data_IF_974601742858
#
_entry.id   IF_974601742858
#
_cell.length_a   1.000
_cell.length_b   1.000
_cell.length_c   1.000
_cell.angle_alpha   90.00
_cell.angle_beta   90.00
_cell.angle_gamma   90.00
#
_symmetry.space_group_name_H-M   'P 1'
#
loop_
_entity.id
_entity.type
_entity.pdbx_description
1 polymer ?
#
# COMPACT_ATOMS: atom_id res chain seq x y z
N UNK A 1 -13.64 17.78 16.48
CA UNK A 1 -13.18 16.38 16.90
C UNK A 1 -12.75 15.51 15.62
N UNK A 2 -12.25 15.62 15.12
CA UNK A 2 -12.09 14.70 13.25
C UNK A 2 -12.38 13.40 14.15
N UNK A 3 -13.71 12.93 13.61
CA UNK A 3 -14.38 11.35 14.10
C UNK A 3 -13.42 10.56 12.85
N UNK A 4 -12.46 9.19 12.95
CA UNK A 4 -11.79 8.57 12.08
C UNK A 4 -12.84 7.62 10.97
N UNK A 5 -13.02 7.93 10.25
CA UNK A 5 -13.76 7.01 9.15
C UNK A 5 -12.81 5.87 8.96
N UNK A 6 -13.22 4.60 8.79
CA UNK A 6 -12.11 3.79 8.01
C UNK A 6 -12.09 3.48 6.36
N UNK A 7 -13.52 4.28 6.27
CA UNK A 7 -14.13 4.21 4.45
C UNK A 7 -13.14 5.19 4.00
N UNK A 8 -13.38 6.40 4.62
CA UNK A 8 -12.64 7.21 3.73
C UNK A 8 -11.39 6.96 3.87
N UNK A 9 -10.29 5.97 4.61
CA UNK A 9 -8.98 6.29 4.50
C UNK A 9 -8.71 4.69 3.64
N UNK A 10 -9.73 3.47 3.30
CA UNK A 10 -9.95 2.66 2.29
C UNK A 10 -10.01 3.11 1.25
N UNK A 11 -10.86 4.39 0.59
CA UNK A 11 -11.11 5.30 -0.30
C UNK A 11 -9.35 5.62 -1.04
N UNK A 12 -9.08 6.47 -0.13
CA UNK A 12 -7.37 6.78 -0.24
C UNK A 12 -6.33 5.51 -0.53
N UNK A 13 -6.26 4.42 0.31
CA UNK A 13 -5.69 3.16 -0.40
C UNK A 13 -5.64 2.92 -1.92
N UNK A 14 -7.39 2.87 -1.86
CA UNK A 14 -7.59 2.64 -3.45
C UNK A 14 -7.37 3.35 -4.68
N UNK A 15 -7.62 4.36 -4.01
CA UNK A 15 -6.95 5.14 -5.45
C UNK A 15 -5.51 5.40 -5.53
N UNK A 16 -4.85 5.59 -4.04
CA UNK A 16 -3.24 6.13 -4.36
C UNK A 16 -2.16 4.49 -4.27
N UNK A 17 -3.02 3.25 -4.19
CA UNK A 17 -1.92 2.24 -4.33
C UNK A 17 -2.65 1.09 -5.08
N UNK A 18 -3.95 1.08 -4.81
CA UNK A 18 -4.90 -0.38 -5.64
C UNK A 18 -4.77 0.03 -6.90
N UNK A 19 -5.35 1.01 -7.37
CA UNK A 19 -5.19 1.29 -8.97
C UNK A 19 -4.07 1.45 -9.81
N UNK A 20 -3.19 2.48 -9.20
CA UNK A 20 -1.47 2.29 -10.30
C UNK A 20 -0.98 1.66 -9.76
N UNK A 21 -1.21 0.70 -8.77
CA UNK A 21 -0.04 -0.73 -8.56
C UNK A 21 -1.37 -1.59 -9.29
N UNK A 22 -2.57 -1.66 -9.68
CA UNK A 22 -2.86 -2.85 -10.17
C UNK A 22 -2.73 -2.64 -12.13
N UNK A 23 -2.98 -1.55 -12.01
CA UNK A 23 -2.09 -0.79 -13.43
C UNK A 23 -1.04 -1.20 -14.09
N UNK A 24 0.11 -1.00 -12.97
CA UNK A 24 1.65 -1.31 -13.14
C UNK A 24 1.62 -2.94 -13.44
N UNK A 25 1.24 -3.52 -12.42
CA UNK A 25 1.12 -4.62 -12.51
C UNK A 25 0.83 -5.25 -13.60
N UNK A 26 -0.78 -4.99 -14.24
CA UNK A 26 -0.98 -5.85 -15.28
C UNK A 26 -0.27 -5.59 -16.50
N UNK A 27 0.17 -4.57 -16.60
CA UNK A 27 1.54 -4.55 -17.62
C UNK A 27 2.77 -4.96 -17.34
N UNK A 28 3.44 -5.16 -15.92
CA UNK A 28 4.90 -6.06 -16.09
C UNK A 28 4.28 -7.53 -16.22
N UNK A 29 3.52 -7.59 -15.67
CA UNK A 29 3.15 -9.39 -15.91
C UNK A 29 2.25 -9.81 -17.10
N UNK A 30 2.04 -8.96 -18.48
CA UNK A 30 0.98 -9.33 -19.73
C UNK A 30 1.62 -10.38 -19.79
N UNK A 31 2.63 -10.85 -19.86
CA UNK A 31 3.27 -12.47 -20.37
C UNK A 31 3.56 -13.30 -19.82
N UNK A 32 2.92 -13.24 -18.54
CA UNK A 32 3.24 -13.80 -17.31
C UNK A 32 2.02 -15.51 -17.10
N UNK A 33 2.69 -16.04 -16.54
CA UNK A 33 1.15 -17.08 -16.33
C UNK A 33 -0.10 -17.09 -15.45
N UNK A 34 0.41 -15.91 -14.48
CA UNK A 34 -0.22 -15.45 -13.82
C UNK A 34 -1.58 -15.12 -13.81
N UNK A 35 -2.34 -15.59 -13.01
CA UNK A 35 -4.15 -15.58 -13.22
C UNK A 35 -4.39 -14.07 -13.11
N UNK A 36 -5.61 -13.36 -13.55
CA UNK A 36 -5.91 -12.12 -13.21
C UNK A 36 -5.77 -11.60 -11.87
N UNK A 37 -6.02 -12.21 -10.75
CA UNK A 37 -6.50 -11.82 -9.55
C UNK A 37 -4.96 -11.66 -8.57
N UNK A 38 -4.45 -12.71 -9.47
CA UNK A 38 -2.96 -12.84 -8.74
C UNK A 38 -2.25 -11.58 -9.29
N UNK A 39 -2.07 -11.28 -10.30
CA UNK A 39 -1.08 -9.67 -10.94
C UNK A 39 -2.14 -8.75 -10.06
N UNK A 40 -3.51 -8.80 -9.98
CA UNK A 40 -4.03 -7.55 -9.26
C UNK A 40 -3.15 -7.30 -7.58
N UNK A 41 -3.57 -8.53 -6.90
CA UNK A 41 -2.95 -8.82 -5.39
C UNK A 41 -1.33 -8.28 -5.59
N UNK A 42 -0.45 -8.91 -6.47
CA UNK A 42 0.73 -8.46 -6.48
C UNK A 42 1.20 -6.42 -6.79
N UNK A 43 -0.03 -6.78 -7.69
CA UNK A 43 -0.22 -4.73 -8.13
C UNK A 43 -0.46 -4.06 -6.56
N UNK A 44 -1.40 -4.50 -5.92
CA UNK A 44 -1.43 -3.81 -4.91
C UNK A 44 -0.75 -3.89 -3.37
N UNK A 45 0.29 -4.81 -3.60
CA UNK A 45 1.60 -4.88 -2.79
C UNK A 45 2.79 -4.02 -3.31
N UNK A 46 2.53 -3.95 -4.75
CA UNK A 46 3.36 -2.57 -5.30
C UNK A 46 3.47 -1.49 -5.29
N UNK A 47 1.90 -1.16 -5.09
CA UNK A 47 1.80 -0.19 -4.91
C UNK A 47 0.98 0.57 -3.39
N UNK A 48 1.62 -0.39 -2.33
CA UNK A 48 1.78 0.07 -1.17
C UNK A 48 3.41 0.37 -1.11
N UNK A 49 4.09 0.37 -2.11
CA UNK A 49 5.34 0.30 -1.54
C UNK A 49 5.68 1.70 -2.50
N UNK A 50 5.80 1.68 -3.74
CA UNK A 50 6.53 2.76 -4.39
C UNK A 50 6.26 4.36 -4.26
N UNK A 51 4.59 4.66 -4.56
CA UNK A 51 4.46 5.93 -3.77
C UNK A 51 5.43 6.05 -2.60
N UNK A 52 5.69 5.80 -1.09
CA UNK A 52 6.33 6.10 -0.29
C UNK A 52 7.73 5.84 -0.41
N UNK A 53 8.34 4.68 -1.05
CA UNK A 53 9.60 4.86 -1.50
C UNK A 53 10.01 5.76 -2.52
N UNK A 54 9.75 6.81 -2.95
CA UNK A 54 9.31 8.08 -4.01
C UNK A 54 9.51 9.06 -3.05
N UNK A 55 8.66 8.94 -1.83
CA UNK A 55 8.63 10.12 -1.53
C UNK A 55 10.42 10.16 -0.48
N UNK A 56 10.98 8.44 0.43
CA UNK A 56 11.85 8.48 0.81
C UNK A 56 12.97 8.94 -0.16
N UNK A 57 12.97 8.82 -1.49
CA UNK A 57 14.10 9.27 -2.24
C UNK A 57 14.31 10.32 -2.27
N UNK A 58 13.27 11.50 -2.38
CA UNK A 58 12.85 13.21 -2.66
C UNK A 58 13.32 13.60 -0.74
N UNK A 59 13.28 13.06 0.16
CA UNK A 59 13.75 12.56 1.12
C UNK A 59 15.49 13.15 1.04
N UNK A 60 16.09 12.29 1.09
CA UNK A 60 17.19 11.67 0.52
C UNK A 60 18.09 12.67 -0.58
N UNK A 61 17.22 13.03 -1.38
CA UNK A 61 18.16 14.47 -2.01
C UNK A 61 17.61 15.70 -1.40
N UNK A 62 17.23 16.04 -0.30
CA UNK A 62 16.92 17.38 0.61
C UNK A 62 15.54 17.97 0.18
N UNK A 63 14.62 17.29 -0.37
CA UNK A 63 13.28 17.53 -0.58
C UNK A 63 12.24 17.09 0.36
N UNK A 64 11.97 18.43 1.17
CA UNK A 64 10.96 18.24 2.61
C UNK A 64 9.78 17.74 1.74
N UNK A 65 9.54 16.85 2.88
CA UNK A 65 7.80 16.42 2.43
C UNK A 65 6.87 17.63 2.34
N UNK A 66 5.21 17.63 1.52
CA UNK A 66 4.87 18.23 1.24
C UNK A 66 3.81 17.67 0.90
N UNK A 67 2.35 18.36 0.84
CA UNK A 67 1.04 17.39 0.25
C UNK A 67 1.44 17.57 -1.02
N UNK A 68 1.75 18.65 -1.67
CA UNK A 68 2.31 18.66 -3.16
C UNK A 68 3.19 17.40 -3.56
N UNK A 69 4.32 17.18 -2.55
CA UNK A 69 4.89 16.14 -2.92
C UNK A 69 4.11 14.73 -3.03
N UNK A 70 3.45 14.58 -1.79
CA UNK A 70 2.70 13.62 -1.86
C UNK A 70 1.60 12.85 -2.79
N UNK A 71 0.65 14.03 -3.14
CA UNK A 71 -0.29 14.29 -4.47
C UNK A 71 0.87 13.57 -5.74
N UNK A 72 2.17 14.68 -6.13
CA UNK A 72 3.17 14.64 -7.15
C UNK A 72 3.83 12.65 -7.45
N UNK A 73 4.03 12.43 -6.00
CA UNK A 73 4.58 10.93 -5.85
C UNK A 73 3.63 9.64 -6.54
N UNK A 74 2.38 10.02 -5.99
CA UNK A 74 1.04 9.67 -6.46
C UNK A 74 1.12 9.45 -7.98
N UNK A 75 0.81 10.66 -8.62
CA UNK A 75 0.54 11.02 -9.78
C UNK A 75 1.88 10.46 -10.65
N UNK A 76 2.61 10.08 -10.45
CA UNK A 76 4.10 9.85 -11.27
C UNK A 76 3.57 8.57 -11.36
N UNK A 77 3.60 7.89 -9.89
CA UNK A 77 3.11 6.47 -9.97
C UNK A 77 1.86 6.26 -11.27
N UNK A 78 1.22 7.04 -10.89
CA UNK A 78 -0.04 6.70 -12.33
C UNK A 78 0.52 6.74 -13.44
N UNK A 79 1.39 7.90 -14.04
CA UNK A 79 2.11 7.79 -15.06
C UNK A 79 2.97 6.92 -15.84
N UNK A 80 3.84 6.44 -14.45
CA UNK A 80 4.61 5.45 -14.92
C UNK A 80 3.83 3.81 -15.18
N UNK A 81 2.88 3.69 -13.89
CA UNK A 81 1.81 2.38 -14.15
C UNK A 81 1.11 2.57 -15.66
N UNK A 82 0.44 3.91 -15.88
CA UNK A 82 -0.07 3.73 -17.43
C UNK A 82 0.85 3.80 -18.43
N UNK A 83 1.74 4.30 -18.50
CA UNK A 83 3.01 3.75 -19.86
C UNK A 83 2.91 2.48 -19.50
N UNK A 84 3.74 1.92 -18.52
CA UNK A 84 4.40 1.09 -18.92
C UNK A 84 3.23 -0.58 -19.05
N UNK A 85 1.70 0.29 -18.36
CA UNK A 85 0.73 -0.67 -18.94
C UNK A 85 -0.01 -0.79 -20.43
N UNK A 86 0.11 0.29 -21.00
CA UNK A 86 0.02 0.77 -22.88
C UNK A 86 0.93 0.25 -23.24
N UNK A 87 2.19 0.40 -22.79
CA UNK A 87 3.27 -0.21 -23.58
C UNK A 87 3.83 -1.92 -23.71
N UNK A 88 2.64 -2.26 -22.80
CA UNK A 88 3.17 -3.86 -22.40
C UNK A 88 1.37 -4.50 -22.80
N UNK A 89 0.54 -3.83 -23.45
CA UNK A 89 -0.91 -4.58 -23.77
C UNK A 89 -1.59 -5.19 -22.86
N UNK A 90 -1.21 -4.21 -21.18
CA UNK A 90 -2.08 -5.34 -20.43
C UNK A 90 -2.95 -5.50 -20.25
N UNK A 91 -3.99 -4.37 -21.37
CA UNK A 91 -5.65 -5.03 -21.23
C UNK A 91 -5.71 -6.60 -21.81
N UNK A 92 -4.46 -7.03 -22.68
CA UNK A 92 -4.63 -8.39 -22.61
C UNK A 92 -4.97 -9.69 -21.41
N UNK A 93 -4.85 -9.19 -20.44
CA UNK A 93 -4.55 -9.69 -19.21
C UNK A 93 -5.75 -9.68 -18.91
N UNK A 94 -6.77 -9.02 -19.49
CA UNK A 94 -8.26 -8.30 -18.84
C UNK A 94 -9.59 -9.17 -19.88
N UNK A 95 -8.76 -9.32 -21.20
CA UNK A 95 -9.30 -9.54 -22.52
C UNK A 95 -9.63 -11.00 -22.61
N UNK A 96 -8.61 -11.76 -21.09
CA UNK A 96 -8.54 -13.53 -21.54
C UNK A 96 -9.48 -13.83 -20.03
N UNK A 97 -9.97 -12.82 -19.54
CA UNK A 97 -11.13 -13.65 -18.36
C UNK A 97 -12.11 -14.50 -19.48
N UNK A 98 -11.64 -16.23 -18.75
CA UNK A 98 -12.93 -17.25 -19.15
C UNK A 98 -14.51 -16.48 -19.00
N UNK A 99 -15.30 -16.11 -19.79
CA UNK A 99 -16.54 -16.22 -20.03
C UNK A 99 -17.80 -16.97 -19.41
N UNK A 100 -16.98 -18.17 -19.09
CA UNK A 100 -17.94 -19.18 -18.45
C UNK A 100 -18.44 -19.16 -17.16
N UNK A 101 -19.11 -18.13 -16.63
CA UNK A 101 -20.00 -18.13 -15.69
C UNK A 101 -21.04 -19.33 -16.10
N UNK A 102 -20.84 -20.74 -16.36
CA UNK A 102 -21.86 -21.55 -17.02
C UNK A 102 -21.90 -22.18 -15.83
N UNK A 103 -22.94 -23.00 -15.88
CA UNK A 103 -23.32 -24.36 -14.15
C UNK A 103 -22.29 -25.36 -14.84
N UNK A 104 -21.65 -25.74 -16.03
CA UNK A 104 -20.16 -26.32 -16.46
C UNK A 104 -19.19 -26.71 -15.68
N UNK A 105 -19.35 -25.77 -14.57
CA UNK A 105 -18.18 -25.22 -13.19
C UNK A 105 -17.87 -26.70 -12.13
N UNK A 106 -18.63 -27.45 -11.93
CA UNK A 106 -18.82 -28.95 -11.51
C UNK A 106 -18.31 -30.45 -12.02
N UNK A 107 -18.09 -29.68 -13.31
CA UNK A 107 -17.94 -31.34 -14.29
C UNK A 107 -16.20 -31.65 -14.20
N UNK A 108 -15.18 -30.30 -13.87
CA UNK A 108 -14.11 -30.17 -13.88
C UNK A 108 -13.12 -29.97 -12.66
N UNK A 109 -12.78 -31.55 -12.02
CA UNK A 109 -12.39 -31.11 -10.91
C UNK A 109 -11.45 -30.64 -10.63
N UNK A 110 -10.20 -30.28 -11.25
CA UNK A 110 -9.14 -29.95 -11.20
C UNK A 110 -9.42 -28.19 -10.69
N UNK A 111 -10.58 -28.02 -12.22
CA UNK A 111 -10.72 -26.53 -11.55
C UNK A 111 -11.81 -26.27 -10.61
N UNK A 112 -12.66 -27.00 -9.78
CA UNK A 112 -13.53 -27.16 -9.31
C UNK A 112 -11.96 -27.00 -7.91
N UNK A 113 -11.51 -27.48 -7.44
CA UNK A 113 -10.54 -27.47 -6.62
C UNK A 113 -9.75 -26.37 -6.73
N UNK A 114 -9.41 -25.85 -7.70
CA UNK A 114 -8.44 -24.30 -7.68
C UNK A 114 -9.15 -23.68 -7.14
N UNK A 115 -10.78 -23.86 -7.28
CA UNK A 115 -11.85 -22.57 -6.99
C UNK A 115 -12.03 -22.55 -5.52
N UNK A 116 -11.79 -23.44 -5.01
CA UNK A 116 -11.99 -23.78 -3.44
C UNK A 116 -10.98 -23.30 -2.42
N UNK A 117 -9.59 -23.41 -3.12
CA UNK A 117 -8.65 -23.15 -2.34
C UNK A 117 -8.40 -21.59 -2.76
N UNK A 118 -8.94 -20.91 -3.98
CA UNK A 118 -8.84 -19.74 -4.14
C UNK A 118 -10.07 -18.93 -3.47
N UNK A 119 -11.01 -19.89 -2.69
CA UNK A 119 -11.95 -19.02 -2.42
C UNK A 119 -11.61 -19.26 -0.97
N UNK A 120 -11.16 -20.31 -0.14
CA UNK A 120 -10.26 -20.64 1.28
C UNK A 120 -9.89 -19.58 1.69
N UNK A 121 -8.66 -19.37 0.62
CA UNK A 121 -7.84 -18.32 0.58
C UNK A 121 -8.01 -17.06 0.95
N UNK A 122 -9.54 -16.43 -0.38
CA UNK A 122 -10.11 -15.37 0.19
C UNK A 122 -10.32 -15.23 1.67
N UNK A 123 -11.17 -16.56 1.94
CA UNK A 123 -12.05 -16.33 2.93
C UNK A 123 -11.13 -16.28 4.24
N UNK A 124 -9.72 -16.88 4.40
CA UNK A 124 -9.21 -16.63 5.40
C UNK A 124 -8.33 -14.98 5.60
N UNK A 125 -7.98 -14.65 4.41
CA UNK A 125 -8.06 -12.87 4.18
C UNK A 125 -8.56 -12.26 5.06
N UNK A 126 -10.41 -12.43 4.33
CA UNK A 126 -10.97 -11.59 4.84
C UNK A 126 -11.64 -11.82 6.40
N UNK A 127 -11.12 -13.01 7.41
CA UNK A 127 -10.74 -13.08 8.39
C UNK A 127 -9.91 -12.67 9.29
N UNK A 128 -8.59 -13.15 8.32
CA UNK A 128 -7.83 -11.98 9.23
C UNK A 128 -7.96 -10.95 9.41
N UNK A 129 -8.22 -10.09 8.55
CA UNK A 129 -8.82 -8.53 8.70
C UNK A 129 -9.64 -8.42 9.04
N UNK A 130 -11.16 -8.94 9.50
CA UNK A 130 -11.65 -9.13 10.34
C UNK A 130 -11.91 -8.99 12.07
N UNK A 131 -10.94 -10.20 12.42
CA UNK A 131 -10.13 -10.58 13.27
C UNK A 131 -9.13 -9.58 13.91
N UNK A 132 -8.58 -8.66 12.80
CA UNK A 132 -7.74 -7.14 13.43
C UNK A 132 -8.72 -6.25 13.43
N UNK A 133 -9.77 -6.15 12.95
CA UNK A 133 -10.68 -4.74 12.50
C UNK A 133 -11.66 -4.62 14.87
N UNK A 134 -11.46 -6.26 14.87
CA UNK A 134 -12.31 -6.38 16.26
C UNK A 134 -11.37 -5.99 17.19
N UNK A 135 -10.09 -6.60 17.00
CA UNK A 135 -9.03 -5.55 18.25
C UNK A 135 -8.45 -4.12 17.85
N UNK A 136 -9.38 -3.54 17.06
CA UNK A 136 -9.05 -1.88 16.91
C UNK A 136 -9.11 -1.22 18.06
N UNK A 137 -8.22 -0.33 18.57
CA UNK A 137 -8.51 0.62 19.43
C UNK A 137 -7.74 1.57 18.83
N UNK A 138 -7.96 3.44 19.16
CA UNK A 138 -7.74 4.62 18.99
C UNK A 138 -6.85 5.02 19.56
N UNK A 139 -6.35 3.55 20.81
CA UNK A 139 -5.21 3.87 21.89
C UNK A 139 -4.34 2.58 21.71
N UNK A 140 -3.16 2.64 21.34
CA UNK A 140 -2.07 1.57 21.00
C UNK A 140 -2.13 0.89 22.30
N UNK A 141 -1.76 -0.25 22.40
CA UNK A 141 -2.21 -0.89 23.64
C UNK A 141 -0.70 -1.34 24.33
N UNK A 142 0.37 -1.06 23.21
CA UNK A 142 1.60 -1.04 23.54
C UNK A 142 2.04 -0.09 23.36
N UNK A 143 3.50 0.27 23.84
CA UNK A 143 4.48 1.37 23.49
C UNK A 143 4.98 1.43 22.18
N UNK A 144 5.70 0.47 21.48
CA UNK A 144 6.16 0.54 20.38
C UNK A 144 5.60 1.35 19.23
N UNK A 145 4.42 1.04 19.18
CA UNK A 145 3.28 1.87 18.14
C UNK A 145 3.60 3.26 18.22
N UNK A 146 3.82 3.79 19.98
CA UNK A 146 3.94 5.58 19.75
C UNK A 146 5.28 6.08 19.04
N UNK A 147 6.36 4.94 19.51
CA UNK A 147 7.81 5.48 18.54
C UNK A 147 8.02 5.46 17.30
N UNK A 148 6.94 4.46 16.51
CA UNK A 148 6.78 4.41 15.02
C UNK A 148 5.95 5.19 14.40
N UNK A 149 4.90 5.72 15.28
CA UNK A 149 4.07 7.15 14.46
C UNK A 149 4.95 8.21 14.88
N UNK A 150 5.57 8.17 15.74
CA UNK A 150 6.36 10.07 16.14
C UNK A 150 7.44 10.26 15.13
N UNK A 151 7.97 8.94 14.04
CA UNK A 151 8.88 9.60 12.66
C UNK A 151 7.53 9.58 11.61
N UNK A 152 6.45 9.42 11.75
CA UNK A 152 5.37 10.57 10.60
C UNK A 152 5.03 11.36 11.23
N UNK A 153 4.91 11.56 12.14
CA UNK A 153 4.27 12.83 12.74
C UNK A 153 5.39 13.70 12.49
N UNK A 154 6.25 13.75 12.92
CA UNK A 154 8.00 14.73 12.50
C UNK A 154 7.61 14.97 10.72
N UNK A 155 7.97 13.57 10.20
CA UNK A 155 7.80 14.05 8.58
C UNK A 155 6.50 14.78 8.36
N UNK A 156 5.34 14.79 9.15
CA UNK A 156 4.12 15.79 8.86
C UNK A 156 4.33 17.28 9.00
N UNK A 157 5.21 17.24 10.53
CA UNK A 157 5.07 18.34 10.54
C UNK A 157 6.41 19.06 10.62
N UNK A 158 7.61 19.11 10.29
CA UNK A 158 8.99 19.40 10.18
C UNK A 158 9.01 18.79 8.54
N UNK A 159 8.51 18.17 8.08
CA UNK A 159 9.02 18.16 6.21
C UNK A 159 9.73 16.71 6.54
N UNK A 160 10.41 16.17 7.20
CA UNK A 160 11.84 15.54 7.40
C UNK A 160 12.12 14.46 8.85
N UNK A 161 12.38 13.43 8.99
CA UNK A 161 12.54 12.74 10.05
C UNK A 161 14.20 13.92 10.23
N UNK A 162 14.23 13.85 11.38
CA UNK A 162 15.65 15.05 12.05
C UNK A 162 16.56 13.79 12.11
N UNK A 163 17.65 14.13 11.60
CA UNK A 163 19.07 13.41 11.60
C UNK A 163 19.80 12.95 13.03
N UNK A 164 19.18 13.88 14.21
CA UNK A 164 19.89 13.64 15.49
C UNK A 164 18.61 14.06 16.42
N UNK A 165 18.06 13.19 16.99
CA UNK A 165 16.86 13.52 17.68
C UNK A 165 17.78 13.02 19.34
N UNK A 166 17.37 14.09 19.63
CA UNK A 166 17.89 14.39 20.82
C UNK A 166 16.75 14.18 21.93
N UNK A 167 15.73 14.04 21.54
CA UNK A 167 14.50 13.84 22.45
C UNK A 167 14.50 12.19 23.51
N UNK A 168 15.31 11.35 22.97
CA UNK A 168 15.14 10.39 23.72
C UNK A 168 16.53 10.16 24.20
N UNK A 169 16.85 9.53 25.41
CA UNK A 169 18.44 8.86 26.00
C UNK A 169 18.92 9.40 26.54
N UNK A 170 17.75 11.08 27.67
CA UNK A 170 18.64 11.68 28.10
C UNK A 170 19.17 11.17 29.39
N UNK A 171 20.77 11.79 29.45
CA UNK A 171 21.49 12.69 29.37
C UNK A 171 22.06 12.73 28.00
N UNK A 172 22.49 10.87 27.94
CA UNK A 172 23.02 10.79 26.90
C UNK A 172 22.38 10.74 25.32
N UNK A 173 22.41 11.90 24.80
CA UNK A 173 21.70 12.12 23.73
C UNK A 173 22.35 11.78 22.37
N UNK A 174 23.63 11.01 23.08
CA UNK A 174 24.57 10.89 21.74
C UNK A 174 23.82 9.67 20.77
N UNK A 175 23.42 8.82 21.14
CA UNK A 175 22.22 8.06 20.02
C UNK A 175 21.53 8.36 19.82
N UNK A 176 21.21 8.10 17.81
CA UNK A 176 20.26 7.89 17.33
C UNK A 176 19.97 6.30 16.72
N UNK A 177 18.42 6.12 17.22
CA UNK A 177 18.04 4.97 16.71
C UNK A 177 17.11 5.00 15.56
N UNK A 178 17.30 6.24 14.45
CA UNK A 178 15.68 5.77 13.82
C UNK A 178 16.95 5.27 12.92
N UNK A 179 16.03 4.43 12.55
CA UNK A 179 15.64 3.93 11.14
C UNK A 179 14.75 4.76 10.10
N UNK A 180 14.82 5.06 8.77
CA UNK A 180 14.12 5.82 8.38
C UNK A 180 13.18 4.88 7.09
N UNK A 181 12.39 4.25 7.47
CA UNK A 181 11.53 3.06 7.08
C UNK A 181 10.57 3.79 6.01
N UNK A 182 10.59 2.85 4.78
CA UNK A 182 9.17 3.22 4.06
C UNK A 182 8.08 3.50 4.40
N UNK A 183 7.60 2.18 5.67
CA UNK A 183 6.42 2.33 6.61
C UNK A 183 5.89 3.91 6.95
N UNK A 184 7.07 4.93 7.10
CA UNK A 184 6.94 6.35 8.07
C UNK A 184 6.51 7.18 7.11
N UNK A 185 6.64 7.20 5.71
CA UNK A 185 6.49 7.44 4.78
C UNK A 185 4.51 7.25 4.39
N UNK A 186 5.25 5.78 4.46
CA UNK A 186 3.21 5.33 3.74
C UNK A 186 2.26 5.96 5.11
N UNK A 187 2.70 5.96 6.29
CA UNK A 187 1.75 6.68 7.40
C UNK A 187 1.76 8.05 6.87
N UNK A 188 2.53 8.36 6.97
CA UNK A 188 2.42 10.33 6.82
C UNK A 188 1.40 10.66 4.65
N UNK A 189 2.00 9.95 4.10
CA UNK A 189 0.84 9.99 2.88
C UNK A 189 -0.21 10.25 2.97
N UNK A 190 -0.88 8.64 3.60
CA UNK A 190 -2.12 8.16 4.31
C UNK A 190 -2.87 9.38 5.23
N UNK A 191 -2.23 9.57 6.26
CA UNK A 191 -2.73 10.74 6.70
C UNK A 191 -3.00 12.11 6.12
N UNK A 192 -1.68 12.70 5.32
CA UNK A 192 -1.53 13.88 4.45
C UNK A 192 -3.44 13.73 3.39
N UNK A 193 -3.39 12.74 2.77
CA UNK A 193 -4.97 12.39 2.50
C UNK A 193 -5.79 12.54 2.98
N UNK A 194 -6.05 11.67 4.33
CA UNK A 194 -7.23 11.94 4.84
C UNK A 194 -7.76 12.71 6.24
N UNK A 195 -6.73 13.60 6.43
CA UNK A 195 -7.12 15.28 6.80
C UNK A 195 -6.88 15.94 5.59
#
# INVERSE_FOLDING_TARGET
>A
MFVFDPFVLLFWVFISSFIPGSLLSLGLFSDSKFKLIEKVLLGFSIGLIIPPTLLLFANLLGIKFSFGLAIGSVVLFYLIGAAVFLKRNGYDSIKNIPQSLTPALFKDQERTTSLLITFFLALIVVLAFWIRLQSYSPIFQELDPYYYTYSSYQILSLGEPPFDDKTAWYPDVSVSHRTVPVLTYLESLWYSFYT
#
